data_IF_337419465816
#
_entry.id   IF_337419465816
#
_cell.length_a   1.000
_cell.length_b   1.000
_cell.length_c   1.000
_cell.angle_alpha   90.00
_cell.angle_beta   90.00
_cell.angle_gamma   90.00
#
_symmetry.space_group_name_H-M   'P 1'
#
loop_
_entity.id
_entity.type
_entity.pdbx_description
1 polymer ?
#
# COMPACT_ATOMS: atom_id res chain seq x y z
N UNK A 1 -2.88 11.89 0.14
CA UNK A 1 -3.22 11.03 -0.93
C UNK A 1 -3.41 9.49 -0.75
N UNK A 2 -2.91 8.95 -0.14
CA UNK A 2 -2.83 7.59 0.28
C UNK A 2 -4.43 7.29 1.56
N UNK A 3 -4.19 8.04 2.62
CA UNK A 3 -5.39 8.02 3.29
C UNK A 3 -6.40 8.49 2.78
N UNK A 4 -6.71 9.02 1.81
CA UNK A 4 -7.66 9.67 1.02
C UNK A 4 -8.35 8.34 0.67
N UNK A 5 -7.99 7.87 -0.02
CA UNK A 5 -8.13 6.49 -1.08
C UNK A 5 -8.82 5.48 0.21
N UNK A 6 -8.18 5.39 1.56
CA UNK A 6 -8.61 4.53 2.29
C UNK A 6 -10.38 4.98 2.67
N UNK A 7 -10.85 6.23 2.71
CA UNK A 7 -12.27 6.15 2.69
C UNK A 7 -12.86 6.58 1.53
N UNK A 8 -12.17 6.45 0.02
CA UNK A 8 -12.72 6.11 -0.69
C UNK A 8 -13.04 4.28 -1.15
N UNK A 9 -12.06 3.80 -0.59
CA UNK A 9 -12.52 2.17 -0.52
C UNK A 9 -13.29 1.68 0.38
N UNK A 10 -13.41 2.78 1.20
CA UNK A 10 -14.40 2.27 2.14
C UNK A 10 -15.78 2.60 2.00
N UNK A 11 -16.28 3.93 1.27
CA UNK A 11 -17.58 4.35 0.82
C UNK A 11 -17.75 3.45 -0.57
N UNK A 12 -16.62 2.63 -1.26
CA UNK A 12 -16.54 1.83 -2.30
C UNK A 12 -17.27 0.30 -1.32
N UNK A 13 -17.51 0.25 -0.19
CA UNK A 13 -18.05 -1.38 0.04
C UNK A 13 -16.39 -2.11 0.24
N UNK A 14 -14.96 -1.92 0.06
CA UNK A 14 -13.81 -2.76 -0.27
C UNK A 14 -13.80 -3.46 0.94
N UNK A 15 -13.52 -4.69 1.19
CA UNK A 15 -13.46 -5.90 2.22
C UNK A 15 -12.40 -5.77 3.62
N UNK A 16 -11.49 -5.75 2.63
CA UNK A 16 -9.70 -5.80 3.01
C UNK A 16 -9.41 -4.66 2.40
N UNK A 17 -8.45 -4.12 3.03
CA UNK A 17 -7.30 -3.03 3.07
C UNK A 17 -6.42 -3.10 3.89
N UNK A 18 -5.28 -3.04 2.68
CA UNK A 18 -3.76 -3.55 3.72
C UNK A 18 -3.25 -1.56 3.08
N UNK A 19 -2.20 -1.45 4.71
CA UNK A 19 -1.34 0.37 3.71
C UNK A 19 -0.34 -0.15 4.32
N UNK A 20 0.57 0.20 3.44
CA UNK A 20 2.23 0.83 3.86
C UNK A 20 2.20 1.89 4.00
N UNK A 21 3.12 2.81 4.98
CA UNK A 21 3.92 3.76 4.61
C UNK A 21 4.91 3.67 5.77
N UNK A 22 5.89 4.44 5.21
CA UNK A 22 7.46 4.60 6.48
C UNK A 22 7.27 5.31 7.68
N UNK A 23 5.72 6.18 7.91
CA UNK A 23 5.56 7.05 8.82
C UNK A 23 4.51 6.29 9.83
N UNK A 24 4.99 6.44 11.00
CA UNK A 24 4.02 5.59 11.58
C UNK A 24 2.89 6.26 12.47
N UNK A 25 3.13 7.41 12.47
CA UNK A 25 2.12 8.53 12.57
C UNK A 25 0.89 8.39 11.65
N UNK A 26 1.07 8.12 10.41
CA UNK A 26 0.36 8.12 9.17
C UNK A 26 -0.01 6.53 9.42
N UNK A 27 0.21 5.61 10.01
CA UNK A 27 0.10 4.46 10.12
C UNK A 27 -1.40 4.09 11.24
N UNK A 28 -0.90 4.23 12.28
CA UNK A 28 -1.80 4.81 13.20
C UNK A 28 -3.18 5.59 13.12
N UNK A 29 -2.75 6.40 12.18
CA UNK A 29 -4.37 7.43 11.30
C UNK A 29 -5.01 6.32 10.53
N UNK A 30 -4.44 5.64 9.74
CA UNK A 30 -4.95 4.99 8.89
C UNK A 30 -5.41 3.58 9.76
N UNK A 31 -5.31 3.11 11.27
CA UNK A 31 -5.56 2.41 12.19
C UNK A 31 -7.10 2.91 12.77
N UNK A 32 -6.93 4.40 13.05
CA UNK A 32 -8.12 5.02 13.72
C UNK A 32 -9.14 5.49 12.68
N UNK A 33 -8.76 5.42 11.33
CA UNK A 33 -9.82 5.07 10.30
C UNK A 33 -10.42 3.30 9.85
N UNK A 34 -10.20 2.57 10.84
CA UNK A 34 -10.60 1.23 10.74
C UNK A 34 -9.68 0.16 9.69
N UNK A 35 -8.75 0.50 9.27
CA UNK A 35 -7.83 -0.37 8.55
C UNK A 35 -7.27 -1.39 9.66
N UNK A 36 -6.86 -2.50 9.51
CA UNK A 36 -6.93 -3.25 10.28
C UNK A 36 -4.74 -3.95 9.73
N UNK A 37 -4.97 -3.75 9.14
CA UNK A 37 -3.63 -4.60 8.37
C UNK A 37 -2.60 -3.24 7.82
N UNK A 38 -1.88 -2.77 8.74
CA UNK A 38 -1.15 -2.37 8.16
C UNK A 38 0.52 -2.49 8.72
N UNK A 39 1.40 -2.01 7.89
CA UNK A 39 2.69 -2.27 7.87
C UNK A 39 3.83 -1.18 7.38
N UNK A 40 4.52 -1.18 8.92
CA UNK A 40 5.65 0.14 8.52
C UNK A 40 6.72 -0.59 7.43
N UNK A 41 6.76 -0.09 6.68
CA UNK A 41 8.18 -0.21 5.81
C UNK A 41 9.44 0.74 6.01
N UNK A 42 9.40 0.98 7.03
CA UNK A 42 10.64 1.92 6.89
C UNK A 42 12.12 0.92 7.30
N UNK A 43 13.39 0.92 6.45
CA UNK A 43 14.29 0.13 6.57
C UNK A 43 14.44 -1.28 6.41
N UNK A 44 12.86 -1.81 5.45
CA UNK A 44 13.15 -2.84 5.14
C UNK A 44 12.93 -2.76 3.68
N UNK A 45 13.46 -4.53 4.01
CA UNK A 45 13.90 -4.91 2.49
C UNK A 45 12.38 -5.29 1.56
N UNK A 46 12.64 -4.84 -0.19
CA UNK A 46 11.22 -5.25 -1.08
C UNK A 46 10.46 -6.70 -0.45
N UNK A 47 11.88 -7.38 -0.49
CA UNK A 47 11.17 -8.82 -0.26
C UNK A 47 10.21 -9.25 1.20
N UNK A 48 10.82 -8.35 1.93
CA UNK A 48 10.53 -8.70 3.18
C UNK A 48 8.94 -7.82 3.66
N UNK A 49 8.78 -6.87 2.80
CA UNK A 49 8.24 -5.89 2.93
C UNK A 49 7.07 -6.78 2.16
N UNK A 50 6.91 -7.43 0.70
CA UNK A 50 6.33 -8.08 0.63
C UNK A 50 5.54 -9.31 1.06
N UNK A 51 5.94 -10.09 1.45
CA UNK A 51 5.47 -11.06 2.55
C UNK A 51 4.93 -10.72 3.61
N UNK A 52 5.52 -9.39 4.07
CA UNK A 52 4.52 -9.14 5.18
C UNK A 52 3.09 -8.32 5.05
N UNK A 53 3.09 -7.78 3.91
CA UNK A 53 2.14 -7.37 2.71
C UNK A 53 0.89 -8.60 2.93
N UNK A 54 1.47 -9.84 2.32
CA UNK A 54 0.76 -10.78 1.73
C UNK A 54 0.26 -11.61 3.17
N UNK A 55 1.05 -12.02 4.02
CA UNK A 55 0.81 -12.38 5.00
C UNK A 55 -0.47 -11.38 5.65
N UNK A 56 -0.62 -10.26 6.07
CA UNK A 56 -1.22 -9.21 6.66
C UNK A 56 -2.70 -9.54 6.15
N UNK A 57 -2.63 -8.82 4.56
CA UNK A 57 -3.92 -8.89 3.95
C UNK A 57 -4.27 -10.09 4.02
N UNK A 58 -3.86 -11.49 3.73
CA UNK A 58 -4.29 -12.90 3.83
C UNK A 58 -4.16 -12.93 2.23
N UNK A 59 -3.05 -13.18 1.72
CA UNK A 59 -2.92 -13.42 0.14
C UNK A 59 -2.53 -12.09 -0.64
N UNK A 60 -2.65 -11.82 -1.77
CA UNK A 60 -1.75 -10.76 -3.10
C UNK A 60 -3.26 -10.03 -2.87
N UNK A 61 -3.20 -8.64 -3.05
CA UNK A 61 -4.09 -7.75 -3.37
C UNK A 61 -4.39 -7.82 -5.06
N UNK A 62 -5.87 -7.99 -5.28
CA UNK A 62 -6.53 -7.62 -6.53
C UNK A 62 -5.85 -5.99 -7.32
N UNK A 63 -5.80 -5.06 -5.99
CA UNK A 63 -5.70 -3.27 -7.03
C UNK A 63 -4.64 -2.94 -5.57
N UNK A 64 -3.75 -2.48 -6.01
CA UNK A 64 -3.03 -1.72 -5.36
C UNK A 64 -2.86 -0.52 -5.99
N UNK A 65 -2.78 0.82 -4.89
CA UNK A 65 -2.68 1.67 -5.23
C UNK A 65 -1.19 2.86 -4.90
N UNK A 66 -0.73 2.85 -5.52
CA UNK A 66 1.07 3.60 -5.77
C UNK A 66 1.16 5.28 -5.38
N UNK A 67 1.25 5.35 -4.04
CA UNK A 67 0.75 6.56 -3.77
C UNK A 67 1.70 8.06 -2.95
N UNK A 68 2.93 7.48 -3.23
CA UNK A 68 4.15 7.74 -2.80
C UNK A 68 5.20 7.96 -3.97
N UNK A 69 5.13 7.80 -4.86
CA UNK A 69 5.83 7.79 -6.38
C UNK A 69 7.57 7.51 -5.73
N UNK A 70 8.04 6.45 -4.66
CA UNK A 70 9.16 5.81 -4.06
C UNK A 70 9.39 4.63 -5.46
N UNK A 71 10.24 5.20 -5.79
CA UNK A 71 10.99 3.62 -6.63
C UNK A 71 10.95 2.42 -5.91
N UNK A 72 11.29 2.32 -4.93
CA UNK A 72 10.73 0.64 -3.78
C UNK A 72 9.59 0.85 -3.52
N UNK A 73 8.60 1.72 -3.80
CA UNK A 73 7.18 1.16 -3.53
C UNK A 73 6.50 0.67 -4.90
N UNK A 74 6.92 1.52 -5.76
CA UNK A 74 6.53 1.01 -7.04
C UNK A 74 6.91 -0.54 -7.34
N UNK A 75 8.10 -0.85 -7.02
CA UNK A 75 8.65 -2.35 -7.27
C UNK A 75 8.07 -3.05 -6.67
N UNK A 76 7.72 -2.66 -5.12
CA UNK A 76 6.67 -3.61 -4.19
C UNK A 76 5.60 -3.74 -4.99
N UNK A 77 4.85 -2.71 -5.52
CA UNK A 77 3.57 -2.66 -5.77
C UNK A 77 3.24 -3.78 -7.10
N UNK A 78 4.21 -3.72 -8.24
CA UNK A 78 4.35 -4.96 -8.73
C UNK A 78 4.67 -5.89 -8.56
N UNK A 79 5.68 -6.52 -7.74
CA UNK A 79 5.41 -7.46 -6.90
C UNK A 79 4.20 -8.06 -6.15
N UNK A 80 3.96 -7.26 -5.50
CA UNK A 80 2.58 -7.79 -4.77
C UNK A 80 0.98 -8.07 -4.95
N UNK A 81 1.05 -7.39 -6.16
CA UNK A 81 -0.26 -7.45 -6.96
C UNK A 81 -0.42 -8.71 -7.25
N UNK A 82 -2.01 -9.38 -7.39
CA UNK A 82 -2.05 -10.44 -7.56
C UNK A 82 -1.50 -10.24 -9.70
N UNK A 83 -1.19 -11.27 -9.85
CA UNK A 83 -1.43 -12.03 -11.36
C UNK A 83 -3.14 -11.67 -12.00
N UNK A 84 -2.96 -10.84 -12.86
CA UNK A 84 -4.12 -10.02 -13.60
C UNK A 84 -4.86 -9.06 -12.82
N UNK A 85 -4.24 -8.44 -11.41
CA UNK A 85 -4.64 -7.63 -10.94
C UNK A 85 -4.29 -6.02 -11.37
N UNK A 86 -3.99 -5.20 -10.71
CA UNK A 86 -4.14 -3.64 -11.27
C UNK A 86 -3.38 -3.32 -10.48
N UNK A 87 -2.30 -2.29 -10.53
CA UNK A 87 -1.67 -1.21 -10.20
C UNK A 87 -1.84 0.08 -10.88
N UNK A 88 -1.99 0.89 -9.67
CA UNK A 88 -2.43 2.04 -10.33
C UNK A 88 -1.08 3.41 -9.34
N UNK A 89 -0.60 4.08 -10.53
CA UNK A 89 0.63 5.00 -10.28
C UNK A 89 0.00 6.02 -9.71
N UNK A 90 -0.51 6.82 -8.59
CA UNK A 90 -0.88 8.30 -8.52
C UNK A 90 0.53 9.22 -7.59
N UNK A 91 1.36 8.67 -7.06
CA UNK A 91 2.50 9.22 -6.72
C UNK A 91 3.20 9.66 -7.72
N UNK A 92 3.75 10.46 -7.46
CA UNK A 92 4.41 11.47 -8.59
C UNK A 92 6.34 11.20 -7.86
N UNK A 93 6.75 10.44 -8.93
CA UNK A 93 8.52 9.82 -8.42
C UNK A 93 9.04 10.87 -8.89
N UNK A 94 10.30 10.57 -8.75
CA UNK A 94 11.56 12.04 -9.70
C UNK A 94 11.91 12.00 -10.58
N UNK A 95 11.78 13.76 -11.22
CA UNK A 95 11.94 13.71 -12.89
C UNK A 95 12.72 13.12 -13.42
N UNK A 96 12.97 12.74 -14.42
CA UNK A 96 13.94 11.48 -15.34
C UNK A 96 14.98 12.75 -15.85
N UNK A 97 14.90 13.95 -15.56
CA UNK A 97 15.96 14.73 -15.68
C UNK A 97 16.33 15.76 -15.13
#
# INVERSE_FOLDING_TARGET
IGLLNILVCKAMGVSKICVTDISENRLSFAQALGVKSIVCVKNMEIEAVMKEVIARFGGQPDITLECSGAEPSVKLGLKVTKPGGVLTLIGLGAPEI
#
